data_IF_371389241801
#
_entry.id   IF_371389241801
#
_cell.length_a   1.000
_cell.length_b   1.000
_cell.length_c   1.000
_cell.angle_alpha   90.00
_cell.angle_beta   90.00
_cell.angle_gamma   90.00
#
_symmetry.space_group_name_H-M   'P 1'
#
loop_
_entity.id
_entity.type
_entity.pdbx_description
1 polymer ?
#
# COMPACT_ATOMS: atom_id res chain seq x y z
N UNK A 1 -23.08 26.15 -71.63
CA UNK A 1 -22.82 26.41 -70.66
C UNK A 1 -21.91 24.85 -70.39
N UNK A 2 -20.80 24.80 -70.29
CA UNK A 2 -20.65 23.42 -69.63
C UNK A 2 -19.43 23.51 -68.78
N UNK A 3 -19.26 23.48 -67.39
CA UNK A 3 -19.06 23.72 -66.64
C UNK A 3 -18.03 22.15 -66.24
N UNK A 4 -16.45 22.47 -66.15
CA UNK A 4 -15.66 21.26 -66.19
C UNK A 4 -15.49 20.64 -65.12
N UNK A 5 -16.04 19.52 -65.11
CA UNK A 5 -15.54 18.49 -63.77
C UNK A 5 -14.21 18.36 -63.59
N UNK A 6 -13.75 18.82 -62.33
CA UNK A 6 -12.26 18.71 -61.74
C UNK A 6 -12.13 16.90 -61.70
N UNK A 7 -11.62 16.93 -62.80
CA UNK A 7 -10.99 15.20 -62.37
C UNK A 7 -10.27 14.98 -61.06
N UNK A 8 -10.41 14.79 -60.13
CA UNK A 8 -9.64 14.24 -59.00
C UNK A 8 -8.69 13.55 -59.58
N UNK A 9 -7.56 13.50 -60.04
CA UNK A 9 -6.68 12.77 -60.12
C UNK A 9 -6.53 11.92 -58.86
N UNK A 10 -6.40 10.92 -58.49
CA UNK A 10 -6.50 9.70 -57.44
C UNK A 10 -4.87 10.13 -57.12
N UNK A 11 -3.77 10.43 -56.62
CA UNK A 11 -2.42 10.12 -56.39
C UNK A 11 -2.08 8.90 -56.89
N UNK A 12 -1.21 8.64 -57.96
CA UNK A 12 -0.42 6.89 -57.63
C UNK A 12 0.39 7.22 -57.02
N UNK A 13 0.27 6.82 -55.67
CA UNK A 13 0.55 5.94 -54.36
C UNK A 13 1.51 5.05 -55.39
N UNK A 14 2.85 4.90 -55.32
CA UNK A 14 3.84 3.73 -55.78
C UNK A 14 4.03 2.93 -54.36
N UNK A 15 3.54 1.56 -55.83
CA UNK A 15 3.90 0.22 -54.83
C UNK A 15 4.68 -0.09 -53.52
N UNK A 16 6.08 1.11 -53.38
CA UNK A 16 7.00 0.93 -52.09
C UNK A 16 6.23 1.75 -51.42
N UNK A 17 5.37 3.12 -51.26
CA UNK A 17 5.32 4.27 -50.75
C UNK A 17 3.72 3.20 -49.41
N UNK A 18 3.13 2.31 -50.03
CA UNK A 18 2.47 1.38 -49.76
C UNK A 18 2.77 0.47 -48.90
N UNK A 19 4.32 0.05 -49.20
CA UNK A 19 4.72 -1.10 -47.96
C UNK A 19 5.41 -0.33 -47.13
N UNK A 20 5.82 0.90 -47.13
CA UNK A 20 6.53 1.49 -46.21
C UNK A 20 5.83 2.23 -45.21
N UNK A 21 4.02 2.66 -45.61
CA UNK A 21 3.41 3.03 -45.06
C UNK A 21 2.61 1.71 -43.70
N UNK A 22 2.36 0.27 -44.88
CA UNK A 22 2.58 -0.75 -43.57
C UNK A 22 2.78 -1.27 -42.88
N UNK A 23 4.79 -1.19 -43.26
CA UNK A 23 5.47 -1.13 -42.37
C UNK A 23 5.41 -0.39 -40.85
N UNK A 24 5.39 0.82 -41.31
CA UNK A 24 5.08 1.81 -40.11
C UNK A 24 4.36 1.66 -39.47
N UNK A 25 2.89 1.32 -40.12
CA UNK A 25 1.83 0.81 -39.09
C UNK A 25 1.66 -0.44 -38.64
N UNK A 26 2.44 -1.22 -38.98
CA UNK A 26 2.50 -2.82 -37.62
C UNK A 26 4.02 -2.16 -36.98
N UNK A 27 4.84 -1.45 -37.17
CA UNK A 27 5.47 -1.11 -36.05
C UNK A 27 4.93 0.00 -35.48
N UNK A 28 4.07 0.55 -35.65
CA UNK A 28 2.87 1.21 -34.38
C UNK A 28 2.21 0.48 -34.03
N UNK A 29 1.39 -0.31 -33.90
CA UNK A 29 0.93 -1.30 -33.89
C UNK A 29 1.69 -2.30 -32.37
N UNK A 30 2.86 -2.83 -33.08
CA UNK A 30 3.33 -3.18 -32.07
C UNK A 30 4.11 -2.13 -31.15
N UNK A 31 4.35 -1.17 -31.21
CA UNK A 31 4.81 -0.49 -30.01
C UNK A 31 3.48 -0.27 -29.13
N UNK A 32 2.44 0.08 -29.73
CA UNK A 32 0.97 0.01 -28.68
C UNK A 32 0.67 -1.34 -28.03
N UNK A 33 1.43 -2.33 -28.63
CA UNK A 33 1.08 -3.33 -27.94
C UNK A 33 1.51 -4.15 -26.51
N UNK A 34 3.59 -3.37 -26.93
CA UNK A 34 4.58 -3.90 -26.06
C UNK A 34 4.13 -2.41 -25.41
N UNK A 35 3.77 -1.72 -25.23
CA UNK A 35 3.21 -0.51 -24.32
C UNK A 35 2.03 -0.82 -23.05
N UNK A 36 0.96 -1.35 -24.08
CA UNK A 36 0.06 -1.96 -23.39
C UNK A 36 0.61 -3.30 -22.34
N UNK A 37 1.16 -3.97 -22.60
CA UNK A 37 1.92 -5.17 -21.70
C UNK A 37 2.13 -4.12 -20.77
N UNK A 38 3.11 -3.21 -20.98
CA UNK A 38 4.38 -2.59 -19.76
C UNK A 38 2.80 -2.22 -18.69
N UNK A 39 2.33 -1.47 -19.35
CA UNK A 39 1.23 -0.81 -18.21
C UNK A 39 0.29 -2.08 -17.42
N UNK A 40 -0.20 -3.28 -18.34
CA UNK A 40 -0.58 -4.43 -17.86
C UNK A 40 0.33 -4.99 -16.45
N UNK A 41 1.43 -5.36 -17.32
CA UNK A 41 2.41 -5.80 -15.83
C UNK A 41 2.97 -4.82 -14.97
N UNK A 42 3.19 -3.47 -15.15
CA UNK A 42 3.11 -2.60 -13.63
C UNK A 42 1.47 -2.55 -13.20
N UNK A 43 0.66 -2.40 -13.67
CA UNK A 43 -0.40 -2.58 -13.08
C UNK A 43 -0.83 -3.84 -11.90
N UNK A 44 -0.52 -5.41 -12.58
CA UNK A 44 -0.38 -6.56 -11.58
C UNK A 44 0.87 -5.84 -10.86
N UNK A 45 1.89 -5.92 -11.26
CA UNK A 45 3.13 -5.41 -9.80
C UNK A 45 2.39 -4.72 -9.01
N UNK A 46 1.75 -3.67 -9.29
CA UNK A 46 1.00 -2.77 -8.54
C UNK A 46 0.24 -2.93 -7.28
N UNK A 47 -0.73 -3.77 -7.80
CA UNK A 47 -1.74 -4.58 -7.41
C UNK A 47 -1.01 -5.34 -6.28
N UNK A 48 -0.69 -6.35 -7.04
CA UNK A 48 0.42 -6.98 -5.77
C UNK A 48 0.98 -6.74 -4.63
N UNK A 49 2.21 -5.56 -5.13
CA UNK A 49 2.45 -4.94 -4.15
C UNK A 49 1.46 -3.77 -3.00
N UNK A 50 0.22 -3.73 -3.43
CA UNK A 50 -0.86 -3.42 -2.73
C UNK A 50 -1.56 -4.61 -1.89
N UNK A 51 -2.28 -5.74 -2.60
CA UNK A 51 -1.98 -6.87 -1.58
C UNK A 51 -1.22 -7.46 -0.66
N UNK A 52 0.32 -7.26 -0.96
CA UNK A 52 0.99 -7.93 0.13
C UNK A 52 0.81 -6.59 0.77
N UNK A 53 1.14 -5.29 0.97
CA UNK A 53 1.05 -4.47 1.55
C UNK A 53 -0.06 -4.41 3.01
N UNK A 54 -1.00 -5.16 2.58
CA UNK A 54 -2.22 -5.03 3.75
C UNK A 54 -2.02 -6.26 4.63
N UNK A 55 -2.69 -6.41 5.86
CA UNK A 55 -1.99 -7.86 6.77
C UNK A 55 -3.40 -7.84 7.55
N UNK A 56 -3.95 -8.96 7.84
CA UNK A 56 -4.97 -8.74 8.77
C UNK A 56 -4.36 -9.21 10.27
N UNK A 57 -4.76 -8.48 11.03
CA UNK A 57 -4.37 -7.91 12.58
C UNK A 57 -5.64 -8.67 13.71
N UNK A 58 -5.53 -9.36 14.31
CA UNK A 58 -5.95 -9.91 15.15
C UNK A 58 -5.96 -9.27 16.44
N UNK A 59 -6.67 -8.59 17.41
CA UNK A 59 -6.60 -8.38 18.88
C UNK A 59 -7.64 -7.97 19.54
N UNK A 60 -7.42 -8.12 20.70
CA UNK A 60 -8.05 -8.31 22.11
C UNK A 60 -8.77 -6.28 22.23
N UNK A 61 -10.15 -6.71 22.10
CA UNK A 61 -10.76 -5.44 21.91
C UNK A 61 -11.44 -5.28 23.77
N UNK A 62 -11.72 -6.46 23.86
CA UNK A 62 -12.02 -6.69 25.72
C UNK A 62 -11.30 -7.75 26.02
N UNK A 63 -11.31 -8.20 27.86
CA UNK A 63 -10.71 -9.60 27.79
C UNK A 63 -11.24 -11.15 26.98
N UNK A 64 -12.71 -10.75 26.57
CA UNK A 64 -13.21 -12.00 25.82
C UNK A 64 -13.36 -11.84 24.35
N UNK A 65 -13.01 -10.49 23.80
CA UNK A 65 -13.63 -10.33 22.83
C UNK A 65 -12.43 -10.15 21.91
N UNK A 66 -11.81 -10.86 20.52
CA UNK A 66 -10.93 -10.64 19.73
C UNK A 66 -11.73 -10.19 18.63
N UNK A 67 -11.08 -9.17 17.97
CA UNK A 67 -11.61 -8.83 16.44
C UNK A 67 -10.31 -8.43 15.75
N UNK A 68 -10.26 -9.06 14.63
CA UNK A 68 -9.37 -8.61 13.34
C UNK A 68 -10.09 -7.53 12.20
N UNK A 69 -9.23 -6.93 12.02
CA UNK A 69 -9.27 -5.64 11.09
C UNK A 69 -8.24 -5.77 9.89
N UNK A 70 -8.03 -5.71 8.87
CA UNK A 70 -7.64 -5.21 7.80
C UNK A 70 -6.94 -3.81 8.16
N UNK A 71 -5.20 -3.93 7.72
CA UNK A 71 -4.53 -2.80 8.25
C UNK A 71 -3.44 -3.04 7.31
N UNK A 72 -2.85 -1.86 6.65
CA UNK A 72 -1.84 -1.52 6.30
C UNK A 72 -0.15 -2.21 6.90
N UNK A 73 0.81 -2.37 5.68
CA UNK A 73 2.11 -2.84 6.59
C UNK A 73 2.81 -1.41 7.04
N UNK A 74 3.12 -1.24 8.31
CA UNK A 74 4.10 0.04 8.45
C UNK A 74 4.99 0.30 7.66
N UNK A 75 5.31 1.10 6.89
CA UNK A 75 6.41 1.27 6.41
C UNK A 75 7.83 1.43 7.52
N UNK A 76 8.92 0.97 7.10
CA UNK A 76 10.20 1.12 8.63
C UNK A 76 10.29 2.22 9.19
N UNK A 77 9.91 3.69 8.77
CA UNK A 77 9.74 4.84 9.11
C UNK A 77 8.55 4.82 10.56
N UNK A 78 7.56 4.17 10.16
CA UNK A 78 5.97 3.87 10.71
C UNK A 78 6.24 3.40 11.80
N UNK A 79 7.21 2.15 11.41
CA UNK A 79 7.70 0.81 12.29
C UNK A 79 8.49 1.44 13.80
N UNK A 80 9.85 2.40 13.51
CA UNK A 80 10.60 2.84 14.20
C UNK A 80 9.50 3.89 15.23
N UNK A 81 8.57 5.20 14.75
CA UNK A 81 8.07 6.03 15.25
C UNK A 81 7.08 4.89 16.13
N UNK A 82 6.28 3.82 16.07
CA UNK A 82 5.45 3.02 16.35
C UNK A 82 6.34 2.05 17.52
N UNK A 83 7.77 2.07 17.55
CA UNK A 83 8.49 1.57 18.62
C UNK A 83 8.94 2.46 20.06
N UNK A 84 9.42 3.70 19.02
CA UNK A 84 9.52 4.96 20.10
C UNK A 84 8.60 5.26 20.92
N UNK A 85 7.25 5.16 20.46
CA UNK A 85 6.23 5.68 20.86
C UNK A 85 5.61 4.81 22.04
N UNK A 86 5.81 3.73 21.86
CA UNK A 86 5.81 2.38 22.71
C UNK A 86 6.80 2.57 23.67
N UNK A 87 8.20 2.52 23.49
CA UNK A 87 8.42 2.17 24.28
C UNK A 87 8.58 3.96 25.33
N UNK A 88 8.42 4.87 24.90
CA UNK A 88 8.23 6.33 25.45
C UNK A 88 7.37 6.28 26.47
N UNK A 89 5.85 5.35 26.05
CA UNK A 89 5.09 5.10 26.88
C UNK A 89 5.16 4.31 27.87
N UNK A 90 5.79 3.17 27.73
CA UNK A 90 6.27 1.94 29.01
C UNK A 90 7.19 3.17 29.74
N UNK A 91 7.99 4.00 29.52
CA UNK A 91 8.74 4.57 30.42
C UNK A 91 7.80 5.68 31.37
N UNK A 92 6.70 5.97 30.81
CA UNK A 92 5.72 6.93 31.93
C UNK A 92 5.07 6.09 32.03
N UNK A 93 4.71 4.74 32.39
CA UNK A 93 3.36 3.93 32.88
C UNK A 93 3.36 3.74 33.99
N UNK A 94 2.33 4.22 34.55
CA UNK A 94 1.89 3.73 36.35
C UNK A 94 3.04 5.10 36.94
N UNK A 95 3.54 6.35 36.12
CA UNK A 95 4.01 7.46 37.07
C UNK A 95 3.11 8.44 36.71
N UNK A 96 3.26 8.91 38.27
CA UNK A 96 1.89 10.37 38.58
C UNK A 96 2.19 11.22 38.62
N UNK A 97 3.28 11.83 38.50
CA UNK A 97 4.27 13.24 38.09
C UNK A 97 3.65 13.75 36.79
N UNK A 98 3.65 15.05 37.23
CA UNK A 98 2.58 16.02 35.76
C UNK A 98 3.41 16.40 35.15
N UNK A 99 5.02 15.71 34.64
CA UNK A 99 5.58 15.99 33.36
C UNK A 99 5.44 14.52 32.99
N UNK A 100 5.29 13.17 33.58
CA UNK A 100 5.32 12.10 33.11
C UNK A 100 3.62 11.87 32.49
N UNK A 101 2.98 12.47 33.24
CA UNK A 101 1.34 12.95 32.91
C UNK A 101 1.00 13.67 31.50
N UNK A 102 1.64 15.01 31.61
CA UNK A 102 2.13 15.54 30.07
C UNK A 102 2.51 14.90 29.08
N UNK A 103 3.66 13.97 28.80
CA UNK A 103 4.40 13.21 27.71
C UNK A 103 3.54 11.92 27.79
N UNK A 104 2.86 11.41 29.22
CA UNK A 104 1.71 10.26 28.60
C UNK A 104 0.76 10.80 27.48
N UNK A 105 0.10 12.30 27.84
CA UNK A 105 -1.14 13.18 27.03
C UNK A 105 -0.65 13.11 25.83
N UNK A 106 0.84 13.70 25.53
CA UNK A 106 1.47 13.74 23.73
C UNK A 106 1.29 12.45 23.31
N UNK A 107 1.63 11.37 23.55
CA UNK A 107 1.50 10.17 23.15
C UNK A 107 0.19 9.72 22.74
N UNK A 108 -0.94 9.99 24.22
CA UNK A 108 -2.39 9.37 23.39
C UNK A 108 -2.70 11.00 22.39
N UNK A 109 -2.09 11.75 22.16
CA UNK A 109 -2.95 12.19 20.62
C UNK A 109 -2.17 11.65 19.65
N UNK A 110 -0.94 11.33 19.50
CA UNK A 110 0.05 10.65 18.48
C UNK A 110 -0.99 8.76 18.04
N UNK A 111 -0.72 8.24 19.16
CA UNK A 111 -0.92 6.86 18.87
C UNK A 111 -2.54 6.60 18.05
N UNK A 112 -3.69 7.46 18.47
CA UNK A 112 -4.71 7.18 17.76
C UNK A 112 -4.65 7.59 16.06
N UNK A 113 -3.58 8.71 15.40
CA UNK A 113 -3.78 9.20 14.33
C UNK A 113 -2.88 8.06 13.34
N UNK A 114 -2.11 7.47 14.25
CA UNK A 114 -0.74 6.34 13.47
C UNK A 114 -2.17 5.47 13.62
N UNK A 115 -2.50 4.92 14.31
CA UNK A 115 -3.89 3.75 14.12
C UNK A 115 -4.71 3.84 12.73
N UNK A 116 -5.09 5.42 13.28
CA UNK A 116 -5.70 5.11 11.84
C UNK A 116 -5.61 5.67 10.04
N UNK A 117 -4.18 5.86 10.57
CA UNK A 117 -3.66 5.51 8.97
C UNK A 117 -3.01 4.66 8.60
N UNK A 118 -2.71 3.43 9.51
CA UNK A 118 -2.66 2.02 9.46
C UNK A 118 -4.01 1.40 9.02
N UNK A 119 -5.10 1.57 9.66
CA UNK A 119 -6.25 1.24 9.46
C UNK A 119 -6.37 1.13 7.60
N UNK A 120 -7.07 0.00 7.36
CA UNK A 120 -7.62 0.12 5.67
C UNK A 120 -9.19 0.69 5.85
N UNK A 121 -9.84 0.38 6.56
CA UNK A 121 -11.18 0.86 6.52
C UNK A 121 -11.37 2.42 7.18
N UNK A 122 -11.95 3.41 6.29
CA UNK A 122 -11.48 4.45 6.55
C UNK A 122 -12.70 4.91 7.71
N UNK A 123 -13.70 4.13 8.24
CA UNK A 123 -14.33 4.22 9.40
C UNK A 123 -13.23 3.83 10.64
N UNK A 124 -12.58 3.67 10.42
CA UNK A 124 -11.29 3.57 11.86
C UNK A 124 -10.89 4.55 12.21
N UNK A 125 -11.50 6.03 12.02
CA UNK A 125 -10.62 7.52 11.41
C UNK A 125 -9.87 7.81 12.90
N UNK A 126 -9.33 8.54 12.98
CA UNK A 126 -8.94 9.40 14.53
C UNK A 126 -9.78 9.33 15.43
N UNK A 127 -10.76 9.74 15.02
CA UNK A 127 -11.69 9.98 15.98
C UNK A 127 -12.44 9.11 16.66
N UNK A 128 -12.59 7.27 15.47
CA UNK A 128 -12.75 6.50 16.10
C UNK A 128 -11.36 5.81 17.17
N UNK A 129 -10.17 5.68 17.25
CA UNK A 129 -9.46 4.91 17.67
C UNK A 129 -9.28 6.46 19.34
N UNK A 130 -9.36 7.38 19.02
CA UNK A 130 -9.25 8.46 20.43
C UNK A 130 -10.38 8.46 21.10
N UNK A 131 -11.30 8.35 20.51
CA UNK A 131 -13.46 8.58 21.74
C UNK A 131 -14.08 7.01 21.79
N UNK A 132 -13.38 6.21 21.18
CA UNK A 132 -14.18 4.99 20.59
C UNK A 132 -13.69 3.59 21.64
N UNK A 133 -12.53 3.89 21.63
CA UNK A 133 -11.54 2.68 22.03
C UNK A 133 -10.44 3.17 22.87
N UNK A 134 -10.75 2.03 24.15
CA UNK A 134 -9.68 2.24 25.26
C UNK A 134 -7.97 2.38 25.10
N UNK A 135 -7.32 2.89 25.74
CA UNK A 135 -5.57 2.76 25.53
C UNK A 135 -5.31 1.82 25.33
N UNK A 136 -5.56 0.77 26.11
CA UNK A 136 -5.29 -1.06 26.37
C UNK A 136 -5.50 -1.68 25.01
N UNK A 137 -6.91 -1.54 24.23
CA UNK A 137 -7.14 -1.58 23.43
C UNK A 137 -6.47 -1.16 22.04
N UNK A 138 -6.08 0.07 22.16
CA UNK A 138 -5.74 0.24 20.91
C UNK A 138 -3.39 -0.08 21.14
N UNK A 139 -3.03 0.16 22.45
CA UNK A 139 -2.21 -0.60 22.55
C UNK A 139 -1.60 -2.33 22.25
N UNK A 140 -2.59 -3.00 22.22
CA UNK A 140 -2.95 -4.24 21.84
C UNK A 140 -2.98 -4.49 20.33
N UNK A 141 -3.70 -3.77 19.41
CA UNK A 141 -3.97 -3.13 18.12
C UNK A 141 -2.51 -3.13 18.16
N UNK A 142 -1.85 -2.24 18.23
CA UNK A 142 -0.38 -2.07 17.67
C UNK A 142 0.73 -3.41 18.43
N UNK A 143 0.84 -3.73 19.11
CA UNK A 143 1.59 -4.81 19.63
C UNK A 143 1.00 -5.95 18.88
N UNK A 144 0.17 -6.21 17.93
CA UNK A 144 -0.33 -7.00 17.54
C UNK A 144 -0.60 -6.98 15.71
N UNK A 145 -0.04 -5.82 15.52
CA UNK A 145 0.29 -4.79 14.14
C UNK A 145 1.91 -5.01 13.80
N UNK A 146 2.55 -4.77 14.96
CA UNK A 146 3.97 -5.23 15.12
C UNK A 146 3.91 -6.61 14.55
N UNK A 147 3.62 -7.59 15.45
CA UNK A 147 3.77 -8.81 15.63
C UNK A 147 3.36 -9.37 14.13
N UNK A 148 2.25 -9.17 13.65
CA UNK A 148 1.73 -9.73 12.34
C UNK A 148 3.16 -9.31 11.03
N UNK A 149 2.78 -8.50 11.49
CA UNK A 149 4.27 -7.45 10.24
C UNK A 149 5.58 -8.51 10.30
N UNK A 150 6.01 -8.52 11.30
CA UNK A 150 7.45 -9.62 11.71
C UNK A 150 6.69 -10.75 11.01
N UNK A 151 5.90 -11.69 11.30
CA UNK A 151 5.15 -12.50 10.60
C UNK A 151 5.01 -12.92 9.29
N UNK A 152 4.37 -12.10 8.45
CA UNK A 152 4.61 -11.71 7.47
C UNK A 152 5.72 -11.66 6.37
N UNK A 153 7.13 -11.46 6.92
CA UNK A 153 8.66 -11.12 6.30
C UNK A 153 9.21 -12.59 7.04
N UNK A 154 8.63 -13.91 7.05
CA UNK A 154 9.63 -14.61 7.47
C UNK A 154 8.75 -15.19 6.11
N UNK A 155 10.58 -15.91 5.59
CA UNK A 155 11.10 -16.26 4.53
C UNK A 155 10.76 -18.00 5.09
N UNK A 156 9.72 -18.39 4.32
CA UNK A 156 9.74 -19.86 4.40
C UNK A 156 10.82 -20.97 4.76
N UNK A 157 10.78 -22.17 5.34
CA UNK A 157 11.87 -23.30 5.61
C UNK A 157 12.50 -23.05 4.14
N UNK A 158 11.60 -23.28 3.06
CA UNK A 158 12.25 -24.00 1.74
C UNK A 158 12.64 -22.52 1.21
N UNK A 159 12.40 -21.76 1.35
CA UNK A 159 13.15 -20.44 0.61
C UNK A 159 14.80 -20.64 1.62
N UNK A 160 14.44 -20.44 2.54
CA UNK A 160 15.77 -20.68 3.50
C UNK A 160 16.58 -21.72 3.33
N UNK A 161 16.29 -22.89 2.94
CA UNK A 161 17.05 -24.06 2.18
C UNK A 161 17.36 -23.60 1.06
N UNK A 162 17.22 -22.56 0.32
CA UNK A 162 17.28 -22.32 -1.27
C UNK A 162 18.65 -21.89 -1.20
N UNK A 163 18.66 -20.95 -0.49
CA UNK A 163 19.84 -19.86 0.22
C UNK A 163 21.05 -20.44 0.65
N UNK A 164 20.83 -22.05 0.84
CA UNK A 164 22.02 -22.97 1.52
C UNK A 164 22.30 -23.73 0.22
N UNK A 165 22.00 -23.95 -0.62
CA UNK A 165 22.18 -24.91 -2.19
C UNK A 165 23.08 -24.06 -3.70
N UNK A 166 23.37 -22.87 -2.98
CA UNK A 166 24.36 -22.18 -4.35
C UNK A 166 25.69 -22.06 -3.25
#
# INVERSE_FOLDING_TARGET
>A
MAEKQTSQTRPNVSEEEKKEFLEKLKKTEEKKKIELLRQLATREKLERDYEEDTIFVTFYTSPETKRTIKAKKPSPQEMIDILMLSAEAAKYEGRADPDSLAKMAEIYQKLPKLAARLSVDEKLDEEFWSKHVSFTTLQNFIFELIAATQRSTLISEEELESFRKE
#
